data_IF_168246649527
#
_entry.id   IF_168246649527
#
_cell.length_a   1.000
_cell.length_b   1.000
_cell.length_c   1.000
_cell.angle_alpha   90.00
_cell.angle_beta   90.00
_cell.angle_gamma   90.00
#
_symmetry.space_group_name_H-M   'P 1'
#
loop_
_entity.id
_entity.type
_entity.pdbx_description
1 polymer ?
#
# COMPACT_ATOMS: atom_id res chain seq x y z
N UNK A 1 41.10 -68.64 -5.50
CA UNK A 1 41.32 -67.00 -5.41
C UNK A 1 39.87 -66.34 -5.53
N UNK A 2 39.94 -65.81 -4.24
CA UNK A 2 38.20 -64.75 -4.18
C UNK A 2 39.09 -63.31 -3.81
N UNK A 3 38.85 -62.99 -4.75
CA UNK A 3 38.91 -61.51 -5.10
C UNK A 3 38.15 -60.73 -4.23
N UNK A 4 38.75 -60.04 -2.93
CA UNK A 4 37.85 -59.15 -1.91
C UNK A 4 37.43 -57.63 -2.93
N UNK A 5 36.57 -58.07 -3.34
CA UNK A 5 35.50 -56.51 -3.69
C UNK A 5 35.08 -56.01 -2.12
N UNK A 6 35.48 -55.13 -1.58
CA UNK A 6 35.28 -54.47 -0.53
C UNK A 6 36.42 -53.44 -0.53
N UNK A 7 35.06 -51.96 -0.82
CA UNK A 7 35.45 -50.66 -0.92
C UNK A 7 35.02 -49.82 -1.20
N UNK A 8 34.39 -49.64 -2.67
CA UNK A 8 33.67 -48.78 -3.15
C UNK A 8 31.84 -49.16 -3.54
N UNK A 9 31.21 -49.98 -2.81
CA UNK A 9 30.38 -49.74 -2.57
C UNK A 9 29.81 -48.36 -1.76
N UNK A 10 30.25 -48.65 -0.33
CA UNK A 10 30.15 -47.69 0.50
C UNK A 10 30.15 -46.58 -0.19
N UNK A 11 31.13 -45.92 -0.38
CA UNK A 11 31.63 -44.64 -0.92
C UNK A 11 30.57 -43.85 -2.13
N UNK A 12 30.09 -45.00 -3.30
CA UNK A 12 28.91 -44.79 -3.94
C UNK A 12 27.67 -44.22 -3.29
N UNK A 13 27.35 -45.82 -2.39
CA UNK A 13 26.13 -44.88 -2.09
C UNK A 13 26.11 -43.84 -1.06
N UNK A 14 27.09 -43.32 -0.16
CA UNK A 14 27.18 -42.19 0.48
C UNK A 14 26.94 -40.84 -0.43
N UNK A 15 27.81 -40.85 -1.60
CA UNK A 15 27.43 -40.12 -2.65
C UNK A 15 26.39 -39.87 -3.01
N UNK A 16 25.34 -40.68 -3.37
CA UNK A 16 23.84 -41.02 -3.78
C UNK A 16 22.95 -40.17 -2.71
N UNK A 17 23.45 -40.35 -1.62
CA UNK A 17 22.40 -40.43 -0.42
C UNK A 17 22.76 -38.57 -0.01
N UNK A 18 24.17 -38.55 -0.17
CA UNK A 18 24.41 -36.67 0.07
C UNK A 18 23.68 -36.17 -1.04
N UNK A 19 23.76 -36.63 -2.17
CA UNK A 19 23.22 -36.32 -3.60
C UNK A 19 21.61 -35.78 -3.09
N UNK A 20 20.92 -36.56 -2.84
CA UNK A 20 19.45 -36.88 -2.79
C UNK A 20 19.56 -35.86 -1.76
N UNK A 21 20.13 -36.09 -0.52
CA UNK A 21 19.50 -34.71 0.63
C UNK A 21 20.05 -33.34 0.51
N UNK A 22 20.98 -33.11 -0.40
CA UNK A 22 21.76 -31.82 -1.09
C UNK A 22 20.02 -31.01 -1.82
N UNK A 23 20.02 -31.79 -2.67
CA UNK A 23 18.69 -32.01 -3.33
C UNK A 23 17.50 -31.40 -2.94
N UNK A 24 16.97 -32.49 -1.82
CA UNK A 24 15.55 -32.44 -1.36
C UNK A 24 16.07 -30.84 -0.30
N UNK A 25 17.28 -30.29 0.47
CA UNK A 25 17.19 -29.51 1.09
C UNK A 25 17.45 -28.40 0.38
N UNK A 26 17.86 -28.48 -0.92
CA UNK A 26 17.59 -26.75 -1.70
C UNK A 26 16.14 -27.02 -1.75
N UNK A 27 15.52 -27.93 -2.40
CA UNK A 27 14.15 -27.46 -2.76
C UNK A 27 13.15 -27.39 -1.83
N UNK A 28 13.67 -28.14 0.06
CA UNK A 28 12.98 -27.16 0.56
C UNK A 28 13.32 -25.94 0.78
N UNK A 29 14.31 -24.96 1.10
CA UNK A 29 14.78 -24.17 1.12
C UNK A 29 13.96 -23.12 -0.25
N UNK A 30 13.77 -23.62 -1.29
CA UNK A 30 13.24 -23.06 -2.49
C UNK A 30 11.72 -22.89 -1.91
N UNK A 31 10.88 -23.92 -1.72
CA UNK A 31 9.68 -23.71 -1.16
C UNK A 31 9.37 -23.13 -0.14
N UNK A 32 10.18 -22.72 0.91
CA UNK A 32 9.96 -21.84 2.01
C UNK A 32 10.50 -20.30 1.61
N UNK A 33 11.27 -20.30 0.63
CA UNK A 33 11.31 -18.79 -0.17
C UNK A 33 10.18 -18.40 -0.60
N UNK A 34 9.90 -19.77 -1.41
CA UNK A 34 8.49 -19.04 -2.42
C UNK A 34 6.91 -18.61 -1.55
N UNK A 35 6.74 -19.47 -0.24
CA UNK A 35 5.84 -19.40 0.74
C UNK A 35 6.12 -18.03 1.11
N UNK A 36 7.16 -17.48 1.73
CA UNK A 36 7.57 -16.37 2.70
C UNK A 36 7.06 -15.10 1.19
N UNK A 37 7.75 -15.22 0.16
CA UNK A 37 7.63 -14.02 -0.60
C UNK A 37 5.89 -14.12 -0.99
N UNK A 38 5.10 -15.42 -1.03
CA UNK A 38 3.89 -15.00 -1.22
C UNK A 38 2.80 -14.83 -0.43
N UNK A 39 3.36 -14.86 0.83
CA UNK A 39 2.91 -14.27 2.15
C UNK A 39 2.99 -12.45 2.16
N UNK A 40 4.00 -12.17 2.13
CA UNK A 40 4.76 -10.79 1.33
C UNK A 40 3.72 -9.66 0.42
N UNK A 41 3.63 -10.19 -0.45
CA UNK A 41 2.78 -10.05 -1.74
C UNK A 41 1.24 -10.01 -1.36
N UNK A 42 0.72 -11.09 -0.55
CA UNK A 42 -0.84 -11.07 0.25
C UNK A 42 -0.35 -9.90 0.78
N UNK A 43 0.27 -9.73 2.09
CA UNK A 43 0.50 -8.52 3.07
C UNK A 43 0.29 -7.10 2.18
N UNK A 44 1.31 -7.19 1.18
CA UNK A 44 1.11 -5.83 0.48
C UNK A 44 0.03 -5.12 -0.44
N UNK A 45 -0.36 -6.62 -0.96
CA UNK A 45 -1.98 -6.17 -1.43
C UNK A 45 -2.93 -6.15 -0.31
N UNK A 46 -2.74 -6.64 0.82
CA UNK A 46 -4.00 -5.90 1.38
C UNK A 46 -3.93 -4.71 2.19
N UNK A 47 -2.37 -4.06 2.13
CA UNK A 47 -2.14 -2.53 2.40
C UNK A 47 -2.86 -1.48 1.65
N UNK A 48 -2.70 -2.39 -0.11
CA UNK A 48 -3.21 -1.50 -1.16
C UNK A 48 -4.33 -1.43 -0.59
N UNK A 49 -5.26 -2.64 -0.87
CA UNK A 49 -6.78 -2.41 -0.72
C UNK A 49 -7.36 -1.60 0.65
N UNK A 50 -6.68 -1.22 1.94
CA UNK A 50 -6.95 -0.72 2.67
C UNK A 50 -6.86 0.39 2.36
N UNK A 51 -5.54 1.01 1.81
CA UNK A 51 -5.49 2.23 1.15
C UNK A 51 -6.93 2.86 0.20
N UNK A 52 -6.68 1.87 -0.18
CA UNK A 52 -7.86 1.85 -1.74
C UNK A 52 -9.47 2.32 -1.68
N UNK A 53 -9.63 1.80 -0.62
CA UNK A 53 -10.92 1.58 0.38
C UNK A 53 -10.69 3.08 1.02
N UNK A 54 -10.24 3.22 1.82
CA UNK A 54 -9.91 4.93 2.56
C UNK A 54 -10.40 5.70 1.83
N UNK A 55 -8.94 5.78 0.43
CA UNK A 55 -8.94 6.91 -0.83
C UNK A 55 -10.94 7.26 -1.13
N UNK A 56 -11.46 5.73 -1.74
CA UNK A 56 -12.26 6.13 -2.54
C UNK A 56 -13.59 6.39 -0.89
N UNK A 57 -13.72 6.22 -0.12
CA UNK A 57 -14.72 6.88 0.75
C UNK A 57 -14.21 8.29 1.51
N UNK A 58 -12.84 8.53 1.57
CA UNK A 58 -12.67 10.11 1.88
C UNK A 58 -12.99 10.84 0.47
N UNK A 59 -13.28 10.59 -0.41
CA UNK A 59 -13.26 11.69 -1.72
C UNK A 59 -14.73 11.22 -1.87
N UNK A 60 -15.99 10.13 -1.50
CA UNK A 60 -17.19 10.15 -1.16
C UNK A 60 -17.39 11.28 -0.32
N UNK A 61 -16.83 10.79 0.97
CA UNK A 61 -17.24 11.89 2.15
C UNK A 61 -17.29 13.37 1.85
N UNK A 62 -15.80 13.85 1.35
CA UNK A 62 -15.48 14.89 0.62
C UNK A 62 -17.03 15.75 -0.37
N UNK A 63 -17.20 14.54 -1.24
CA UNK A 63 -18.04 15.22 -2.25
C UNK A 63 -19.54 15.00 -2.05
N UNK A 64 -19.74 14.49 -1.25
CA UNK A 64 -21.30 14.28 -0.44
C UNK A 64 -21.62 15.60 0.78
N UNK A 65 -19.88 15.82 1.12
CA UNK A 65 -19.67 17.18 2.49
C UNK A 65 -20.13 16.73 3.53
N UNK A 66 -19.81 14.88 3.91
CA UNK A 66 -19.97 14.77 5.44
C UNK A 66 -18.10 15.16 6.24
N UNK A 67 -17.59 15.18 5.04
CA UNK A 67 -16.29 15.65 5.42
C UNK A 67 -15.83 17.45 5.44
N UNK A 68 -15.72 17.76 6.54
CA UNK A 68 -15.40 19.06 6.74
C UNK A 68 -13.80 19.75 6.93
N UNK A 69 -13.61 20.02 5.70
CA UNK A 69 -12.35 20.27 4.83
C UNK A 69 -11.97 21.71 4.46
N UNK A 70 -11.21 22.63 5.27
CA UNK A 70 -10.97 24.32 5.44
C UNK A 70 -10.64 24.38 3.71
N UNK A 71 -11.61 25.21 3.23
CA UNK A 71 -11.61 25.37 1.61
C UNK A 71 -10.97 26.28 1.53
N UNK A 72 -10.54 26.73 2.24
CA UNK A 72 -8.87 28.29 2.07
C UNK A 72 -7.79 27.29 1.68
N UNK A 73 -7.36 26.77 0.64
CA UNK A 73 -6.02 26.45 0.14
C UNK A 73 -5.09 27.69 0.81
N UNK A 74 -4.29 27.17 1.85
CA UNK A 74 -3.32 28.15 2.53
C UNK A 74 -2.24 28.54 1.57
N UNK A 75 -2.20 27.27 0.32
CA UNK A 75 -0.22 27.97 0.18
C UNK A 75 -0.81 27.84 -1.73
N UNK A 76 -0.14 27.89 -2.09
CA UNK A 76 0.04 28.27 -3.70
C UNK A 76 0.83 27.14 -4.15
N UNK A 77 0.58 25.86 -5.03
CA UNK A 77 0.68 25.15 -5.50
C UNK A 77 0.83 24.14 -5.27
N UNK A 78 0.84 22.68 -5.17
CA UNK A 78 0.72 21.67 -4.66
C UNK A 78 0.86 21.46 -3.35
N UNK A 79 -0.05 20.70 -2.31
CA UNK A 79 0.04 20.30 -0.76
C UNK A 79 0.96 19.50 -0.64
N UNK A 80 1.67 19.92 0.48
CA UNK A 80 3.08 18.39 0.79
C UNK A 80 2.71 18.29 1.85
N UNK A 81 1.34 18.99 2.86
CA UNK A 81 1.70 18.62 4.39
C UNK A 81 1.73 17.36 4.89
N UNK A 82 1.21 16.01 3.91
CA UNK A 82 1.08 14.95 3.68
C UNK A 82 2.45 14.11 3.66
N UNK A 83 3.56 14.71 3.55
CA UNK A 83 4.78 14.02 3.48
C UNK A 83 5.64 13.94 4.81
N UNK A 84 4.75 15.07 5.99
CA UNK A 84 5.10 15.54 7.28
C UNK A 84 4.61 14.64 8.34
N UNK A 85 5.04 13.82 9.31
CA UNK A 85 4.64 12.48 9.69
C UNK A 85 3.92 13.72 10.83
N UNK A 86 3.47 14.48 11.55
CA UNK A 86 3.07 15.17 12.44
C UNK A 86 2.12 15.97 11.55
N UNK A 87 2.02 16.22 10.68
CA UNK A 87 1.04 16.96 9.48
C UNK A 87 -0.10 15.82 8.99
N UNK A 88 0.39 14.39 8.82
CA UNK A 88 -0.76 13.45 8.75
C UNK A 88 -1.01 13.33 9.58
N UNK A 89 -0.43 12.79 11.19
CA UNK A 89 -1.13 11.91 12.04
C UNK A 89 -2.23 13.13 12.69
N UNK A 90 -2.06 14.33 12.66
CA UNK A 90 -3.00 15.42 12.90
C UNK A 90 -4.34 15.66 12.10
N UNK A 91 -4.02 15.34 10.90
CA UNK A 91 -5.25 15.77 9.67
C UNK A 91 -5.72 14.45 9.60
N UNK A 92 -4.96 13.50 9.77
CA UNK A 92 -5.64 12.09 9.15
C UNK A 92 -7.06 11.63 9.88
N UNK A 93 -7.85 11.24 9.00
CA UNK A 93 -9.30 10.72 9.40
C UNK A 93 -9.12 9.32 8.82
N UNK A 94 -10.11 8.23 9.55
CA UNK A 94 -10.52 6.75 10.06
C UNK A 94 -11.49 6.91 9.02
N UNK A 95 -12.09 6.22 7.85
CA UNK A 95 -12.99 6.46 7.02
C UNK A 95 -13.72 4.94 7.99
N UNK A 96 -12.59 4.13 8.20
CA UNK A 96 -13.53 2.74 8.46
C UNK A 96 -12.83 2.45 9.72
N UNK A 97 -13.17 2.11 10.84
CA UNK A 97 -12.93 1.50 11.77
C UNK A 97 -11.78 0.64 12.41
N UNK A 98 -11.98 -0.40 10.97
CA UNK A 98 -11.15 -1.92 11.14
C UNK A 98 -11.33 -2.07 9.34
N UNK A 99 -10.29 -2.46 8.95
CA UNK A 99 -10.41 -3.39 7.76
C UNK A 99 -9.57 -4.65 8.17
N UNK A 100 -10.47 -5.69 7.94
CA UNK A 100 -10.06 -7.01 7.29
C UNK A 100 -8.36 -7.91 7.32
N UNK A 101 -8.31 -8.09 8.62
CA UNK A 101 -6.62 -8.17 8.21
C UNK A 101 -5.84 -7.41 8.40
N UNK A 102 -6.40 -6.44 7.98
CA UNK A 102 -4.57 -5.30 9.05
C UNK A 102 -4.52 -4.91 9.66
N UNK A 103 -3.48 -4.50 10.87
CA UNK A 103 -3.04 -4.35 11.74
C UNK A 103 -3.53 -3.00 12.34
N UNK A 104 -3.71 -2.24 11.65
CA UNK A 104 -4.49 -1.09 11.81
C UNK A 104 -5.49 -0.32 10.93
N UNK A 105 -6.54 0.27 11.20
CA UNK A 105 -7.37 1.16 10.25
C UNK A 105 -6.65 1.61 9.17
N UNK A 106 -7.19 1.98 8.23
CA UNK A 106 -6.62 2.40 7.20
C UNK A 106 -6.92 4.38 7.42
N UNK A 107 -5.92 5.19 7.00
CA UNK A 107 -6.16 6.46 7.28
C UNK A 107 -6.12 7.22 5.85
N UNK A 108 -6.55 8.50 5.49
CA UNK A 108 -6.37 9.38 5.01
C UNK A 108 -6.61 10.53 5.61
N UNK A 109 -6.17 11.26 4.78
CA UNK A 109 -5.72 13.07 4.94
C UNK A 109 -6.55 14.25 3.31
N UNK A 110 -6.72 14.83 4.03
CA UNK A 110 -7.02 15.99 2.71
C UNK A 110 -6.99 17.29 2.96
N UNK A 111 -6.20 17.89 1.67
CA UNK A 111 -5.46 18.72 1.94
C UNK A 111 -6.19 19.65 0.49
N UNK A 112 -6.58 20.91 0.64
CA UNK A 112 -7.21 22.17 0.11
C UNK A 112 -6.17 22.51 -0.98
N UNK A 113 -5.95 22.33 -2.39
CA UNK A 113 -5.19 22.85 -3.01
C UNK A 113 -5.61 24.33 -4.07
N UNK A 114 -5.00 25.23 -4.33
CA UNK A 114 -4.89 25.81 -5.26
C UNK A 114 -4.56 25.49 -6.62
N UNK A 115 -5.41 25.50 -7.81
CA UNK A 115 -4.89 25.67 -9.05
C UNK A 115 -4.99 26.96 -9.82
N UNK A 116 -3.69 27.72 -10.27
CA UNK A 116 -3.44 28.90 -10.25
C UNK A 116 -4.50 29.21 -11.66
N UNK A 117 -4.40 28.50 -12.75
CA UNK A 117 -5.23 27.62 -13.96
C UNK A 117 -6.57 27.94 -13.68
N UNK A 118 -7.37 27.45 -12.13
CA UNK A 118 -8.31 27.57 -12.19
C UNK A 118 -9.24 27.96 -10.97
N UNK A 119 -9.06 29.35 -10.66
CA UNK A 119 -9.33 29.78 -9.09
C UNK A 119 -10.33 29.62 -8.69
N UNK A 120 -11.68 29.54 -9.60
CA UNK A 120 -13.16 28.94 -9.04
C UNK A 120 -13.12 27.46 -8.67
N UNK A 121 -12.62 27.10 -8.82
CA UNK A 121 -12.38 25.33 -9.15
C UNK A 121 -12.14 25.11 -7.04
N UNK A 122 -12.73 23.84 -6.93
CA UNK A 122 -12.22 23.73 -5.54
C UNK A 122 -11.20 22.24 -5.92
N UNK A 123 -10.19 22.65 -5.81
CA UNK A 123 -8.96 21.26 -5.61
C UNK A 123 -8.78 20.80 -4.31
N UNK A 124 -9.08 19.46 -4.31
CA UNK A 124 -8.24 18.50 -2.78
C UNK A 124 -7.02 17.73 -3.79
N UNK A 125 -5.98 17.42 -2.75
CA UNK A 125 -5.22 16.55 -2.45
C UNK A 125 -5.70 15.01 -1.57
N UNK A 126 -5.85 14.05 -1.89
CA UNK A 126 -6.30 13.17 -0.74
C UNK A 126 -5.21 12.25 -0.88
N UNK A 127 -4.43 12.32 0.12
CA UNK A 127 -3.62 10.81 0.46
C UNK A 127 -4.06 10.30 1.15
N UNK A 128 -3.92 8.44 1.29
CA UNK A 128 -4.32 7.39 1.70
C UNK A 128 -3.58 6.61 2.23
N UNK A 129 -3.23 6.16 3.34
CA UNK A 129 -2.32 5.07 3.66
C UNK A 129 -3.23 4.08 4.53
N UNK A 130 -2.98 2.82 3.84
CA UNK A 130 -3.47 1.25 4.12
C UNK A 130 -2.49 0.66 5.04
N UNK A 131 -2.98 0.22 6.15
CA UNK A 131 -1.78 -0.77 6.55
C UNK A 131 -2.17 -2.38 6.17
N UNK A 132 -1.01 -3.25 6.12
CA UNK A 132 -1.01 -4.68 6.21
C UNK A 132 -1.48 -5.53 7.37
N UNK A 133 -1.52 -7.04 7.25
CA UNK A 133 -1.73 -7.58 8.44
C UNK A 133 -0.17 -7.61 9.46
N UNK A 134 0.61 -7.00 8.92
CA UNK A 134 1.96 -5.95 9.47
C UNK A 134 1.55 -4.44 9.73
N UNK A 135 2.17 -4.36 10.69
CA UNK A 135 2.54 -2.62 10.72
C UNK A 135 3.74 -1.75 10.06
N UNK A 136 4.55 -2.95 9.45
CA UNK A 136 5.43 -2.76 8.48
C UNK A 136 4.48 -2.07 7.27
N UNK A 137 4.08 -3.48 6.93
CA UNK A 137 3.68 -3.23 5.87
C UNK A 137 2.60 -2.00 5.53
N UNK A 138 3.10 -0.92 4.61
CA UNK A 138 1.83 0.48 4.41
C UNK A 138 2.03 0.20 3.11
N UNK A 139 0.47 0.88 2.48
CA UNK A 139 1.00 2.00 1.23
C UNK A 139 -0.27 2.67 1.39
N UNK A 140 0.56 3.58 0.11
CA UNK A 140 0.34 5.16 0.39
C UNK A 140 -0.31 5.59 -1.41
N UNK A 141 -1.51 5.77 -1.61
CA UNK A 141 -2.50 6.41 -2.27
C UNK A 141 -2.52 7.16 -2.24
N UNK A 142 -2.64 8.27 -3.87
CA UNK A 142 -3.22 9.95 -3.58
C UNK A 142 -3.94 9.54 -5.23
N UNK A 143 -5.32 10.96 -5.16
CA UNK A 143 -6.13 11.34 -6.03
C UNK A 143 -6.16 12.75 -5.90
N UNK A 144 -6.62 13.10 -6.78
CA UNK A 144 -6.76 14.27 -6.82
C UNK A 144 -8.15 14.89 -7.47
N UNK A 145 -8.95 15.19 -6.40
CA UNK A 145 -10.08 15.73 -6.58
C UNK A 145 -10.41 17.18 -7.39
N UNK A 146 -11.37 17.69 -8.33
CA UNK A 146 -11.52 18.90 -8.63
C UNK A 146 -13.09 19.28 -8.73
N UNK A 147 -13.89 19.73 -7.66
CA UNK A 147 -14.92 19.56 -8.10
C UNK A 147 -15.61 21.37 -8.50
N UNK A 148 -16.08 21.49 -9.36
CA UNK A 148 -16.59 22.29 -10.04
C UNK A 148 -18.18 22.87 -10.17
N UNK A 149 -18.59 24.33 -9.97
CA UNK A 149 -20.09 24.37 -10.10
C UNK A 149 -19.76 24.63 -11.74
N UNK A 150 -20.96 23.93 -12.06
CA UNK A 150 -21.39 23.75 -13.64
C UNK A 150 -22.92 24.40 -13.88
N UNK A 151 -23.04 25.53 -13.55
CA UNK A 151 -24.87 25.78 -13.35
C UNK A 151 -25.46 25.11 -12.32
N UNK A 152 -26.04 24.59 -12.87
CA UNK A 152 -27.06 24.01 -12.07
C UNK A 152 -26.12 22.22 -11.40
N UNK A 153 -25.01 21.96 -11.76
CA UNK A 153 -24.87 20.70 -11.72
C UNK A 153 -23.08 20.65 -11.21
N UNK A 154 -23.09 20.17 -9.95
CA UNK A 154 -21.45 19.88 -9.65
C UNK A 154 -20.50 19.05 -10.15
N UNK A 155 -19.80 19.22 -11.02
CA UNK A 155 -18.81 18.75 -12.02
C UNK A 155 -17.89 18.01 -10.87
N UNK A 156 -17.52 17.10 -10.65
CA UNK A 156 -16.45 16.15 -9.76
C UNK A 156 -15.18 15.27 -10.97
N UNK A 157 -14.48 15.80 -10.81
CA UNK A 157 -13.14 15.33 -11.95
C UNK A 157 -12.46 14.96 -10.85
N UNK A 158 -11.96 13.45 -10.59
CA UNK A 158 -11.11 13.10 -9.91
C UNK A 158 -9.93 12.32 -10.99
N UNK A 159 -8.58 12.87 -10.58
CA UNK A 159 -7.38 12.44 -11.39
C UNK A 159 -6.12 11.46 -10.33
N UNK A 160 -6.60 10.42 -10.74
CA UNK A 160 -5.88 9.23 -10.23
C UNK A 160 -4.43 9.47 -10.43
N UNK A 161 -3.54 9.38 -9.11
CA UNK A 161 -2.82 10.42 -9.07
C UNK A 161 -1.19 9.65 -8.47
N UNK A 162 -1.12 8.44 -8.11
CA UNK A 162 -0.06 7.69 -7.67
C UNK A 162 -0.36 6.40 -6.87
N UNK A 163 0.25 5.50 -7.08
CA UNK A 163 0.95 4.57 -5.96
C UNK A 163 2.26 5.65 -5.05
N UNK A 164 1.97 6.37 -4.51
CA UNK A 164 3.11 6.77 -3.66
C UNK A 164 4.33 6.14 -2.86
N UNK A 165 5.04 6.56 -3.05
CA UNK A 165 6.48 6.32 -1.57
C UNK A 165 6.29 6.61 -0.44
N UNK A 166 6.51 6.02 0.98
CA UNK A 166 5.91 5.80 2.14
C UNK A 166 7.13 7.07 2.55
N UNK A 167 6.62 8.45 2.74
CA UNK A 167 7.25 9.43 2.88
C UNK A 167 7.69 10.01 4.47
N UNK A 168 7.38 8.76 5.37
CA UNK A 168 8.07 9.17 6.63
C UNK A 168 8.43 7.85 7.31
#
# INVERSE_FOLDING_TARGET
MGVKRRGVALPVVLLIVSMMLVTSAASFEAALMERRNADAVADHLQSFHAADAALVLCARALTEGSLAVSAAATQSGEPQAWRRQDSFERQSVTPVAAWPGSARAPQCVVEAWRIDSRPLARAYLLTARGFGASEDTESWLQDQLVIEAAGEATRVEHHWRHVVARPF
#
